data_IF_845514617780
#
_entry.id   IF_845514617780
#
_cell.length_a   1.000
_cell.length_b   1.000
_cell.length_c   1.000
_cell.angle_alpha   90.00
_cell.angle_beta   90.00
_cell.angle_gamma   90.00
#
_symmetry.space_group_name_H-M   'P 1'
#
loop_
_entity.id
_entity.type
_entity.pdbx_description
1 polymer ?
#
# COMPACT_ATOMS: atom_id res chain seq x y z
N UNK A 1 28.76 13.89 46.90
CA UNK A 1 28.00 15.57 46.25
C UNK A 1 27.30 13.85 45.05
N UNK A 2 25.91 14.39 45.22
CA UNK A 2 24.84 13.01 45.02
C UNK A 2 24.27 12.90 43.22
N UNK A 3 25.06 11.96 43.05
CA UNK A 3 24.46 11.52 41.33
C UNK A 3 23.38 10.59 41.32
N UNK A 4 22.77 10.43 42.35
CA UNK A 4 21.37 10.43 42.69
C UNK A 4 20.35 11.34 42.33
N UNK A 5 20.19 12.37 42.93
CA UNK A 5 19.90 13.59 42.80
C UNK A 5 19.95 13.90 40.79
N UNK A 6 20.69 13.67 40.24
CA UNK A 6 21.06 13.92 38.75
C UNK A 6 19.98 13.08 38.13
N UNK A 7 20.54 11.72 38.73
CA UNK A 7 19.50 10.55 37.84
C UNK A 7 18.13 10.96 38.03
N UNK A 8 17.20 11.53 39.03
CA UNK A 8 16.24 11.74 39.54
C UNK A 8 15.39 12.95 38.18
N UNK A 9 16.30 13.82 38.47
CA UNK A 9 15.97 14.86 37.41
C UNK A 9 15.81 14.91 35.89
N UNK A 10 16.20 14.01 35.52
CA UNK A 10 16.44 13.32 34.43
C UNK A 10 14.99 12.32 33.61
N UNK A 11 14.74 11.38 34.72
CA UNK A 11 13.57 10.41 34.87
C UNK A 11 12.02 11.80 34.69
N UNK A 12 12.40 12.84 35.17
CA UNK A 12 10.93 13.30 35.80
C UNK A 12 10.33 14.59 34.52
N UNK A 13 11.93 15.00 33.73
CA UNK A 13 11.87 16.01 32.75
C UNK A 13 11.26 14.28 31.54
N UNK A 14 11.37 13.50 31.38
CA UNK A 14 10.96 12.40 30.08
C UNK A 14 9.73 12.15 30.40
N UNK A 15 9.01 12.18 31.91
CA UNK A 15 7.69 12.07 32.20
C UNK A 15 6.63 13.16 31.90
N UNK A 16 7.56 14.55 32.53
CA UNK A 16 6.84 15.67 32.11
C UNK A 16 6.21 15.91 30.60
N UNK A 17 7.48 15.60 29.76
CA UNK A 17 7.50 16.04 28.24
C UNK A 17 6.77 14.67 27.50
N UNK A 18 6.30 13.62 28.11
CA UNK A 18 5.67 12.41 27.55
C UNK A 18 4.09 13.06 27.85
N UNK A 19 3.83 13.36 29.26
CA UNK A 19 2.57 14.09 29.45
C UNK A 19 1.93 15.32 28.63
N UNK A 20 2.79 16.35 28.67
CA UNK A 20 2.84 17.67 27.72
C UNK A 20 2.95 17.06 26.06
N UNK A 21 3.22 15.73 25.39
CA UNK A 21 3.00 15.67 24.11
C UNK A 21 1.49 15.07 24.01
N UNK A 22 1.40 14.30 24.81
CA UNK A 22 -0.20 13.87 24.93
C UNK A 22 -1.12 14.82 24.85
N UNK A 23 -0.97 16.20 25.42
CA UNK A 23 -2.17 17.23 25.42
C UNK A 23 -1.92 18.03 24.40
N UNK A 24 -0.28 17.99 23.42
CA UNK A 24 -0.32 18.75 22.20
C UNK A 24 -1.00 18.33 21.27
N UNK A 25 -1.27 16.83 21.39
CA UNK A 25 -1.19 15.94 19.88
C UNK A 25 -3.09 15.58 20.62
N UNK A 26 -3.81 16.78 20.88
CA UNK A 26 -5.35 17.16 20.28
C UNK A 26 -5.60 17.56 19.37
N UNK A 27 -4.79 17.12 18.44
CA UNK A 27 -5.06 17.86 16.61
C UNK A 27 -6.67 17.19 16.40
N UNK A 28 -7.29 17.77 15.59
CA UNK A 28 -8.38 18.15 15.54
C UNK A 28 -9.05 16.81 14.87
N UNK A 29 -9.80 16.37 15.60
CA UNK A 29 -10.50 14.51 14.87
C UNK A 29 -11.68 15.06 13.61
N UNK A 30 -10.74 15.19 12.80
CA UNK A 30 -11.42 14.62 10.98
C UNK A 30 -11.31 13.12 11.07
N UNK A 31 -12.30 12.38 10.40
CA UNK A 31 -12.58 10.84 9.83
C UNK A 31 -11.14 10.07 9.80
N UNK A 32 -10.89 9.23 11.21
CA UNK A 32 -9.36 8.94 11.04
C UNK A 32 -10.36 7.47 10.23
N UNK A 33 -9.19 6.95 9.06
CA UNK A 33 -9.45 5.52 8.23
C UNK A 33 -8.98 4.79 9.51
N UNK A 34 -9.50 3.87 9.51
CA UNK A 34 -9.08 2.22 10.43
C UNK A 34 -8.59 0.97 9.81
N UNK A 35 -7.66 0.75 9.78
CA UNK A 35 -7.11 -0.55 8.93
C UNK A 35 -8.18 -1.82 8.90
N UNK A 36 -8.55 -2.39 7.96
CA UNK A 36 -9.01 -4.18 8.04
C UNK A 36 -8.36 -4.96 7.69
N UNK A 37 -8.74 -6.34 8.44
CA UNK A 37 -7.94 -7.25 7.28
C UNK A 37 -8.08 -7.34 5.97
N UNK A 38 -7.61 -7.08 5.02
CA UNK A 38 -7.50 -7.40 3.48
C UNK A 38 -7.66 -8.69 3.52
N UNK A 39 -7.90 -9.80 4.17
CA UNK A 39 -7.94 -11.17 4.00
C UNK A 39 -9.33 -11.40 4.53
N UNK A 40 -9.98 -10.31 5.15
CA UNK A 40 -11.19 -10.85 5.77
C UNK A 40 -12.28 -11.12 4.62
N UNK A 41 -13.58 -12.12 4.84
CA UNK A 41 -14.07 -12.96 3.71
C UNK A 41 -15.16 -11.63 3.26
N UNK A 42 -15.51 -10.89 4.07
CA UNK A 42 -16.34 -10.32 3.83
C UNK A 42 -15.64 -8.89 2.71
N UNK A 43 -14.37 -8.50 3.38
CA UNK A 43 -13.79 -7.46 2.67
C UNK A 43 -13.27 -8.17 1.26
N UNK A 44 -12.99 -9.63 1.12
CA UNK A 44 -12.23 -10.47 -0.10
C UNK A 44 -13.79 -9.87 -0.77
N UNK A 45 -15.29 -10.61 -0.38
CA UNK A 45 -16.04 -10.22 -1.14
C UNK A 45 -16.65 -8.96 -1.81
N UNK A 46 -16.34 -8.02 -0.90
CA UNK A 46 -16.36 -6.22 -1.72
C UNK A 46 -15.51 -6.27 -2.57
N UNK A 47 -14.46 -7.06 -2.76
CA UNK A 47 -13.22 -6.81 -3.44
C UNK A 47 -13.61 -7.32 -5.14
N UNK A 48 -14.18 -8.64 -4.87
CA UNK A 48 -14.73 -9.62 -6.08
C UNK A 48 -15.86 -8.79 -6.25
N UNK A 49 -16.90 -8.38 -5.74
CA UNK A 49 -18.36 -7.64 -6.37
C UNK A 49 -17.83 -6.57 -6.74
N UNK A 50 -16.41 -5.66 -6.35
CA UNK A 50 -15.98 -4.58 -7.62
C UNK A 50 -16.06 -4.54 -8.73
N UNK A 51 -14.78 -5.63 -8.67
CA UNK A 51 -13.99 -6.47 -9.86
C UNK A 51 -15.31 -6.66 -11.03
N UNK A 52 -16.68 -7.66 -10.27
CA UNK A 52 -17.32 -7.93 -11.22
C UNK A 52 -18.54 -6.70 -11.66
N UNK A 53 -18.73 -5.63 -10.60
CA UNK A 53 -19.61 -4.27 -11.69
C UNK A 53 -18.15 -3.51 -12.44
N UNK A 54 -17.15 -3.30 -12.40
CA UNK A 54 -16.31 -3.13 -13.28
C UNK A 54 -16.72 -3.50 -14.79
N UNK A 55 -16.16 -4.64 -14.37
CA UNK A 55 -16.13 -5.76 -15.81
C UNK A 55 -17.85 -5.43 -16.61
N UNK A 56 -18.77 -5.45 -15.72
CA UNK A 56 -20.19 -5.87 -16.40
C UNK A 56 -20.33 -3.70 -16.74
N UNK A 57 -19.89 -2.93 -16.07
CA UNK A 57 -19.90 -1.35 -16.38
C UNK A 57 -19.20 -1.36 -17.76
N UNK A 58 -17.86 -2.21 -18.21
CA UNK A 58 -17.12 -1.56 -19.03
C UNK A 58 -17.09 -2.92 -19.94
N UNK A 59 -17.51 -3.64 -20.20
CA UNK A 59 -17.38 -4.84 -21.00
C UNK A 59 -15.89 -5.59 -20.79
N UNK A 60 -15.49 -5.64 -19.83
CA UNK A 60 -14.19 -6.37 -19.49
C UNK A 60 -14.15 -7.62 -18.97
N UNK A 61 -12.71 -8.11 -18.38
CA UNK A 61 -12.87 -9.67 -18.13
C UNK A 61 -11.74 -9.16 -17.42
N UNK A 62 -11.37 -9.14 -16.19
CA UNK A 62 -10.47 -8.76 -15.13
C UNK A 62 -10.91 -10.13 -14.24
N UNK A 63 -9.67 -11.07 -13.85
CA UNK A 63 -10.20 -11.83 -12.38
C UNK A 63 -9.73 -10.92 -11.58
N UNK A 64 -10.50 -11.36 -10.41
CA UNK A 64 -10.09 -11.02 -9.22
C UNK A 64 -8.62 -11.61 -8.63
N UNK A 65 -7.91 -11.29 -7.90
CA UNK A 65 -6.96 -11.82 -7.21
C UNK A 65 -6.71 -11.58 -5.49
N UNK A 66 -6.81 -10.47 -5.46
CA UNK A 66 -6.89 -9.86 -3.91
C UNK A 66 -7.01 -8.82 -3.52
N UNK A 67 -7.56 -8.11 -2.34
CA UNK A 67 -7.68 -6.91 -1.59
C UNK A 67 -6.14 -7.17 -1.43
N UNK A 68 -5.80 -6.07 -1.37
CA UNK A 68 -4.29 -5.25 -0.82
C UNK A 68 -4.33 -4.56 0.19
N UNK A 69 -4.88 -3.90 0.23
CA UNK A 69 -5.56 -2.82 1.13
C UNK A 69 -6.94 -2.61 1.54
N UNK A 70 -6.99 -2.49 2.46
CA UNK A 70 -8.94 -2.34 3.37
C UNK A 70 -8.56 -1.21 4.04
N UNK A 71 -9.41 0.11 4.23
CA UNK A 71 -9.51 0.78 5.19
C UNK A 71 -10.87 1.14 5.37
N UNK A 72 -11.23 1.61 6.92
CA UNK A 72 -12.84 1.65 6.49
C UNK A 72 -12.87 3.05 7.62
N UNK A 73 -14.08 3.96 7.21
CA UNK A 73 -14.42 5.08 7.86
C UNK A 73 -15.99 5.06 8.18
N UNK A 74 -16.47 5.63 9.16
CA UNK A 74 -17.63 6.36 9.09
C UNK A 74 -17.77 7.51 8.41
N UNK A 75 -18.44 7.43 7.48
CA UNK A 75 -18.79 8.60 6.27
C UNK A 75 -20.20 9.24 6.49
N UNK A 76 -20.71 9.86 7.31
CA UNK A 76 -21.94 10.53 7.11
C UNK A 76 -22.93 9.21 8.04
N UNK A 77 -22.24 8.80 8.73
CA UNK A 77 -23.13 7.79 9.77
C UNK A 77 -22.87 6.70 9.35
N UNK A 78 -22.46 6.31 7.87
CA UNK A 78 -22.63 4.54 7.19
C UNK A 78 -21.25 4.28 6.92
N UNK A 79 -21.03 3.31 7.07
CA UNK A 79 -19.64 2.14 6.92
C UNK A 79 -18.96 2.59 5.75
N UNK A 80 -18.10 2.72 5.57
CA UNK A 80 -17.14 3.58 3.76
C UNK A 80 -16.03 2.74 4.20
N UNK A 81 -15.95 1.63 2.90
CA UNK A 81 -14.51 1.38 2.85
C UNK A 81 -13.67 1.70 1.98
N UNK A 82 -12.71 1.79 1.69
CA UNK A 82 -11.86 2.14 0.60
C UNK A 82 -10.64 0.83 0.54
N UNK A 83 -11.01 0.18 -0.87
CA UNK A 83 -10.24 -0.73 -0.87
C UNK A 83 -9.40 -0.73 -2.17
N UNK A 84 -7.93 -1.28 -2.13
CA UNK A 84 -7.20 -1.32 -3.54
C UNK A 84 -6.92 -2.64 -3.78
N UNK A 85 -7.34 -3.03 -4.77
CA UNK A 85 -7.70 -4.81 -5.18
C UNK A 85 -6.71 -4.80 -6.24
N UNK A 86 -6.19 -5.53 -6.46
CA UNK A 86 -5.14 -6.36 -7.66
C UNK A 86 -5.71 -7.69 -8.11
N UNK A 87 -6.12 -7.70 -9.38
CA UNK A 87 -6.89 -8.79 -10.44
C UNK A 87 -5.94 -8.35 -12.06
N UNK A 88 -5.95 -9.57 -12.58
CA UNK A 88 -5.62 -10.02 -13.62
C UNK A 88 -6.37 -9.70 -15.10
N UNK A 89 -6.04 -9.45 -16.38
CA UNK A 89 -5.85 -9.66 -17.22
C UNK A 89 -5.86 -10.70 -18.08
N UNK A 90 -6.34 -11.89 -18.92
CA UNK A 90 -5.48 -12.63 -20.00
C UNK A 90 -5.73 -12.04 -20.52
N UNK A 91 -4.24 -11.89 -21.07
CA UNK A 91 -3.69 -11.04 -22.54
C UNK A 91 -4.02 -12.13 -23.75
N UNK A 92 -5.02 -13.20 -23.87
CA UNK A 92 -5.14 -14.42 -24.39
C UNK A 92 -4.13 -14.98 -25.39
N UNK A 93 -3.29 -14.24 -26.25
CA UNK A 93 -2.39 -14.80 -26.76
C UNK A 93 -1.76 -15.27 -26.34
N UNK A 94 -0.54 -15.06 -25.17
CA UNK A 94 0.44 -15.51 -24.10
C UNK A 94 0.22 -16.44 -23.37
N UNK A 95 -1.09 -16.08 -23.04
CA UNK A 95 -1.42 -16.75 -21.21
C UNK A 95 -0.74 -16.49 -20.30
N UNK A 96 -0.24 -15.08 -20.31
CA UNK A 96 0.05 -13.87 -19.48
C UNK A 96 -0.32 -12.97 -18.52
N UNK A 97 -0.85 -13.38 -17.63
CA UNK A 97 -1.42 -12.85 -16.54
C UNK A 97 -0.85 -11.59 -16.41
N UNK A 98 -1.66 -10.29 -16.78
CA UNK A 98 -1.25 -8.71 -16.98
C UNK A 98 -2.21 -8.48 -15.09
N UNK A 99 -1.11 -8.00 -14.43
CA UNK A 99 -1.43 -7.33 -12.68
C UNK A 99 -2.27 -5.78 -13.51
N UNK A 100 -3.14 -5.42 -12.52
CA UNK A 100 -3.92 -4.36 -12.37
C UNK A 100 -4.54 -4.05 -11.32
N UNK A 101 -4.21 -2.81 -11.47
CA UNK A 101 -4.34 -2.28 -9.68
C UNK A 101 -5.87 -1.64 -9.74
N UNK A 102 -6.81 -1.32 -8.86
CA UNK A 102 -8.37 -1.26 -8.98
C UNK A 102 -8.49 -0.30 -7.28
N UNK A 103 -8.91 0.77 -7.19
CA UNK A 103 -9.68 1.59 -6.33
C UNK A 103 -11.09 1.73 -6.11
N UNK A 104 -11.72 1.13 -5.13
CA UNK A 104 -12.81 0.92 -4.43
C UNK A 104 -13.41 1.50 -3.35
N UNK A 105 -14.43 2.45 -3.73
CA UNK A 105 -15.58 3.06 -2.50
C UNK A 105 -16.09 2.59 -2.35
N UNK A 106 -16.60 1.88 -1.44
CA UNK A 106 -17.94 0.67 -0.83
C UNK A 106 -18.75 1.56 0.09
N UNK A 107 -19.80 1.86 0.04
CA UNK A 107 -20.86 2.46 1.51
C UNK A 107 -21.65 1.60 1.27
N UNK A 108 -21.73 0.82 2.50
CA UNK A 108 -22.84 -0.13 3.14
C UNK A 108 -24.14 0.87 3.62
N UNK A 109 -25.24 1.41 3.06
CA UNK A 109 -26.35 1.65 3.63
C UNK A 109 -27.22 0.66 3.93
N UNK A 110 -26.86 0.35 5.16
CA UNK A 110 -27.84 -0.10 5.94
C UNK A 110 -29.08 0.34 6.01
N UNK A 111 -30.25 -0.47 5.09
CA UNK A 111 -31.91 -0.09 5.72
C UNK A 111 -32.20 -0.66 6.73
N UNK A 112 -31.69 -1.58 7.59
CA UNK A 112 -32.41 -2.37 8.67
C UNK A 112 -31.20 -3.68 8.88
N UNK A 113 -31.57 -4.50 9.75
CA UNK A 113 -30.56 -5.22 10.66
C UNK A 113 -30.52 -6.53 9.38
N UNK A 114 -31.07 -6.44 8.69
CA UNK A 114 -31.58 -7.87 7.78
C UNK A 114 -30.91 -7.70 6.16
N UNK A 115 -30.93 -6.28 5.50
CA UNK A 115 -30.93 -5.70 4.13
C UNK A 115 -29.76 -4.74 4.16
N UNK A 116 -28.61 -5.07 3.89
CA UNK A 116 -27.71 -4.19 3.47
C UNK A 116 -27.63 -3.97 1.62
N UNK A 117 -27.34 -2.56 1.43
CA UNK A 117 -27.52 -2.34 0.23
C UNK A 117 -26.12 -1.26 -0.02
N UNK A 118 -25.04 -2.27 -0.60
CA UNK A 118 -23.71 -1.78 -0.97
C UNK A 118 -23.63 -0.84 -2.41
N UNK A 119 -23.27 0.69 -2.24
CA UNK A 119 -23.18 1.94 -3.41
C UNK A 119 -21.39 1.15 -3.46
N UNK A 120 -21.12 0.84 -4.64
CA UNK A 120 -19.47 0.90 -5.09
C UNK A 120 -19.09 2.04 -6.40
N UNK A 121 -18.02 2.48 -6.19
CA UNK A 121 -17.55 3.53 -7.21
C UNK A 121 -15.95 3.05 -7.25
N UNK A 122 -15.86 2.34 -8.58
CA UNK A 122 -14.60 1.50 -8.95
C UNK A 122 -13.96 2.11 -10.06
N UNK A 123 -12.84 2.24 -9.39
CA UNK A 123 -12.16 2.87 -11.43
C UNK A 123 -10.66 1.79 -11.12
N UNK A 124 -9.93 2.04 -12.36
CA UNK A 124 -9.13 1.35 -12.72
C UNK A 124 -7.73 2.01 -12.28
N UNK A 125 -6.16 1.78 -11.75
CA UNK A 125 -5.43 2.69 -11.42
C UNK A 125 -5.01 3.04 -12.68
N UNK A 126 -4.75 4.34 -13.26
CA UNK A 126 -4.41 5.37 -13.92
C UNK A 126 -5.79 5.63 -14.80
N UNK A 127 -6.98 5.36 -14.68
CA UNK A 127 -8.34 5.95 -15.06
C UNK A 127 -8.29 7.01 -14.26
N UNK A 128 -8.20 7.48 -12.61
CA UNK A 128 -8.40 8.61 -11.81
C UNK A 128 -7.64 9.48 -11.56
N UNK A 129 -7.88 10.71 -11.76
CA UNK A 129 -6.74 11.76 -11.38
C UNK A 129 -5.90 11.72 -10.07
N UNK A 130 -4.60 11.74 -10.79
CA UNK A 130 -3.66 11.43 -9.41
C UNK A 130 -3.88 12.37 -8.11
N UNK A 131 -4.49 12.53 -7.04
CA UNK A 131 -4.50 13.57 -6.24
C UNK A 131 -3.37 13.43 -5.17
N UNK A 132 -2.49 13.94 -5.13
CA UNK A 132 -1.04 13.67 -4.33
C UNK A 132 0.20 13.81 -4.91
N UNK A 133 1.28 14.59 -3.76
CA UNK A 133 2.50 14.92 -4.09
C UNK A 133 3.20 14.64 -4.70
N UNK A 134 3.25 13.07 -5.34
CA UNK A 134 4.30 12.46 -6.22
C UNK A 134 4.13 12.59 -7.59
N UNK A 135 5.01 13.18 -8.32
CA UNK A 135 4.85 12.49 -9.74
C UNK A 135 5.19 11.20 -10.12
N UNK A 136 3.67 10.90 -10.66
CA UNK A 136 4.11 9.11 -11.25
C UNK A 136 5.08 8.99 -12.13
N UNK A 137 5.32 7.75 -12.41
CA UNK A 137 6.44 7.28 -12.75
C UNK A 137 6.04 5.91 -14.10
N UNK A 138 5.95 6.10 -15.02
CA UNK A 138 5.95 4.45 -15.55
C UNK A 138 6.70 3.72 -15.05
N UNK A 139 6.03 2.40 -14.39
CA UNK A 139 6.09 1.52 -13.80
C UNK A 139 7.55 0.31 -14.72
N UNK A 140 7.30 0.37 -16.31
CA UNK A 140 7.58 -0.57 -17.32
C UNK A 140 8.87 0.61 -17.45
N UNK A 141 9.31 1.32 -17.51
CA UNK A 141 10.79 2.16 -17.39
C UNK A 141 11.82 1.61 -17.11
N UNK A 142 12.76 1.47 -17.74
CA UNK A 142 14.15 0.62 -17.29
C UNK A 142 14.81 1.11 -15.61
N UNK A 143 14.67 2.05 -15.48
CA UNK A 143 15.37 2.37 -14.34
C UNK A 143 13.89 2.38 -13.18
N UNK A 144 13.35 2.36 -13.29
CA UNK A 144 11.96 1.60 -12.39
C UNK A 144 12.21 0.10 -11.95
N UNK A 145 12.03 -0.73 -13.04
CA UNK A 145 12.38 -1.99 -12.91
C UNK A 145 13.62 -2.04 -12.52
N UNK A 146 14.96 -1.67 -12.21
CA UNK A 146 15.93 -2.04 -12.21
C UNK A 146 15.87 -1.51 -10.34
N UNK A 147 15.12 -0.18 -10.39
CA UNK A 147 15.04 -0.30 -8.65
C UNK A 147 14.06 -1.42 -7.95
N UNK A 148 13.02 -1.75 -8.39
CA UNK A 148 12.38 -2.12 -8.09
C UNK A 148 13.28 -3.88 -7.90
N UNK A 149 14.10 -4.42 -8.45
CA UNK A 149 14.63 -5.22 -8.69
C UNK A 149 15.87 -5.30 -7.13
N UNK A 150 16.43 -4.13 -7.56
CA UNK A 150 17.06 -3.80 -5.91
C UNK A 150 16.40 -4.05 -4.58
N UNK A 151 14.90 -3.30 -4.78
CA UNK A 151 14.16 -3.45 -3.36
C UNK A 151 13.64 -4.92 -2.64
N UNK A 152 13.18 -5.64 -4.19
CA UNK A 152 13.34 -7.50 -3.84
C UNK A 152 14.54 -8.13 -3.18
N UNK A 153 15.45 -7.55 -4.09
CA UNK A 153 16.86 -8.16 -3.39
C UNK A 153 17.22 -7.57 -2.08
N UNK A 154 16.95 -6.36 -2.16
CA UNK A 154 17.28 -5.79 -0.50
C UNK A 154 16.31 -6.82 0.39
N UNK A 155 14.92 -6.65 0.27
CA UNK A 155 14.44 -7.00 1.24
C UNK A 155 15.10 -8.39 1.20
N UNK A 156 14.82 -9.45 0.30
CA UNK A 156 15.33 -11.23 0.24
C UNK A 156 16.98 -10.96 1.43
N UNK A 157 17.29 -10.60 1.22
CA UNK A 157 19.27 -10.34 1.93
C UNK A 157 18.37 -10.12 3.48
N UNK A 158 18.03 -9.02 3.24
CA UNK A 158 17.54 -9.01 5.11
C UNK A 158 16.86 -10.07 5.83
N UNK A 159 15.95 -10.62 5.09
CA UNK A 159 14.85 -11.34 5.56
C UNK A 159 15.09 -12.57 5.42
N UNK A 160 15.94 -13.25 4.88
CA UNK A 160 16.82 -14.71 4.28
C UNK A 160 15.95 -15.26 2.88
N UNK A 161 14.66 -14.18 2.20
CA UNK A 161 13.68 -14.49 1.50
C UNK A 161 14.51 -15.07 0.42
N UNK A 162 13.32 -15.63 -0.91
CA UNK A 162 13.82 -16.04 -1.96
C UNK A 162 12.81 -15.33 -3.03
N UNK A 163 12.73 -14.31 -2.62
CA UNK A 163 11.50 -13.51 -4.38
C UNK A 163 12.09 -13.18 -4.91
N UNK A 164 11.57 -13.53 -6.40
CA UNK A 164 11.67 -13.22 -7.93
C UNK A 164 11.17 -11.29 -8.02
N UNK A 165 11.41 -10.28 -8.46
CA UNK A 165 10.48 -9.59 -9.46
C UNK A 165 9.61 -10.13 -10.36
N UNK A 166 8.24 -9.87 -10.04
CA UNK A 166 7.38 -10.35 -11.26
C UNK A 166 6.99 -8.82 -11.99
N UNK A 167 6.53 -7.98 -11.41
CA UNK A 167 6.47 -6.40 -12.30
C UNK A 167 6.09 -5.63 -10.77
N UNK A 168 6.25 -4.03 -11.46
CA UNK A 168 5.89 -2.87 -10.26
C UNK A 168 4.37 -2.60 -10.79
N UNK A 169 3.84 -2.41 -9.73
CA UNK A 169 1.87 -2.29 -9.90
C UNK A 169 1.95 -0.96 -9.83
N UNK A 170 3.03 -0.11 -9.04
CA UNK A 170 2.87 1.28 -8.91
C UNK A 170 4.64 2.01 -8.77
N UNK A 171 4.24 3.31 -9.77
CA UNK A 171 5.72 4.08 -9.15
C UNK A 171 5.77 5.35 -8.96
N UNK A 172 5.98 6.08 -7.78
CA UNK A 172 6.03 7.73 -7.69
C UNK A 172 7.40 8.00 -7.16
N UNK A 173 7.33 9.71 -7.75
CA UNK A 173 9.09 10.36 -7.38
C UNK A 173 8.37 11.41 -7.07
N UNK A 174 8.98 11.96 -5.51
CA UNK A 174 9.30 13.23 -5.53
C UNK A 174 10.55 13.53 -4.85
N UNK A 175 10.46 14.92 -4.01
CA UNK A 175 12.01 15.24 -3.95
C UNK A 175 11.49 15.55 -2.49
N UNK A 176 12.58 15.18 -1.38
CA UNK A 176 11.87 15.09 0.32
C UNK A 176 13.36 15.77 0.31
N UNK A 177 13.42 16.95 1.10
CA UNK A 177 14.84 18.06 1.48
C UNK A 177 16.16 17.97 0.34
N UNK A 178 15.61 17.83 -1.07
CA UNK A 178 16.81 17.78 -1.99
C UNK A 178 17.09 16.24 -2.91
N UNK A 179 16.47 15.56 -1.70
CA UNK A 179 17.41 14.26 -2.34
C UNK A 179 15.70 13.86 -3.23
N UNK A 180 15.97 12.37 -3.96
CA UNK A 180 15.14 12.25 -5.12
C UNK A 180 14.82 10.91 -4.31
N UNK A 181 13.07 11.28 -4.14
CA UNK A 181 12.63 9.80 -3.48
C UNK A 181 11.57 9.00 -4.29
N UNK A 182 11.71 7.90 -4.40
CA UNK A 182 10.89 6.82 -5.42
C UNK A 182 9.98 6.08 -4.07
N UNK A 183 8.87 5.98 -4.44
CA UNK A 183 7.94 5.15 -4.05
C UNK A 183 7.91 3.87 -4.72
N UNK A 184 7.96 2.90 -4.47
CA UNK A 184 7.42 2.01 -5.22
C UNK A 184 6.53 0.40 -4.78
N UNK A 185 5.25 0.82 -5.71
CA UNK A 185 4.81 -1.01 -5.10
C UNK A 185 4.99 -1.86 -6.22
N UNK A 186 5.25 -2.99 -5.39
CA UNK A 186 6.24 -4.08 -6.39
C UNK A 186 5.31 -5.79 -6.05
N UNK A 187 4.69 -6.14 -7.28
CA UNK A 187 4.73 -7.61 -7.19
C UNK A 187 5.90 -8.56 -7.27
N UNK A 188 6.17 -8.98 -6.45
CA UNK A 188 7.16 -10.30 -6.28
C UNK A 188 6.48 -11.90 -5.98
N UNK A 189 7.35 -12.53 -6.64
CA UNK A 189 6.81 -13.75 -6.68
C UNK A 189 8.03 -15.02 -5.89
N UNK A 190 7.49 -16.48 -5.46
CA UNK A 190 8.90 -17.17 -5.34
C UNK A 190 8.08 -18.06 -4.66
N UNK A 191 8.36 -19.14 -4.91
CA UNK A 191 8.22 -20.70 -4.77
C UNK A 191 7.90 -21.32 -4.26
N UNK A 192 6.91 -21.29 -3.44
CA UNK A 192 6.68 -21.83 -1.68
C UNK A 192 6.11 -23.22 -1.36
N UNK A 193 5.94 -24.14 -2.66
CA UNK A 193 5.59 -25.54 -2.32
C UNK A 193 6.53 -26.53 -3.04
N UNK A 194 6.58 -27.68 -2.76
CA UNK A 194 7.43 -28.88 -3.55
C UNK A 194 6.56 -28.88 -4.72
N UNK A 195 5.53 -28.57 -5.35
CA UNK A 195 5.21 -28.76 -6.67
C UNK A 195 5.24 -27.46 -7.62
N UNK A 196 5.83 -26.83 -6.97
CA UNK A 196 6.47 -25.32 -8.28
C UNK A 196 4.86 -24.38 -8.11
N UNK A 197 4.32 -24.22 -6.42
CA UNK A 197 3.23 -23.62 -6.41
C UNK A 197 3.77 -22.33 -5.91
N UNK A 198 3.61 -20.87 -6.39
CA UNK A 198 3.82 -19.46 -7.22
C UNK A 198 3.12 -19.46 -5.49
N UNK A 199 3.60 -18.68 -4.57
CA UNK A 199 3.08 -17.82 -3.67
C UNK A 199 3.62 -16.16 -4.10
N UNK A 200 2.44 -15.30 -4.29
CA UNK A 200 2.55 -13.91 -4.03
C UNK A 200 3.16 -12.90 -2.88
N UNK A 201 3.93 -11.72 -2.83
CA UNK A 201 3.99 -10.56 -2.01
C UNK A 201 3.45 -9.52 -2.87
N UNK A 202 3.41 -8.64 -2.07
CA UNK A 202 3.30 -7.23 -2.58
C UNK A 202 4.76 -6.64 -1.26
N UNK A 203 5.52 -5.64 -2.35
CA UNK A 203 6.59 -5.14 -1.20
C UNK A 203 6.00 -3.53 -2.07
N UNK A 204 6.51 -2.89 -0.63
CA UNK A 204 6.17 -1.20 -0.52
C UNK A 204 8.23 -0.84 -0.17
N UNK A 205 8.38 -0.02 -1.47
CA UNK A 205 9.55 0.24 -1.19
C UNK A 205 9.97 1.83 -1.20
N UNK A 206 10.30 2.79 -0.51
CA UNK A 206 10.79 3.83 -0.17
C UNK A 206 12.19 3.80 -0.42
N UNK A 207 12.31 4.52 -1.60
CA UNK A 207 14.23 4.31 -1.96
C UNK A 207 14.77 5.65 -2.49
N UNK A 208 15.47 6.34 -1.67
CA UNK A 208 16.31 7.77 -1.64
C UNK A 208 17.62 7.84 -2.59
N UNK A 209 18.17 8.81 -3.15
CA UNK A 209 18.76 9.05 -4.25
C UNK A 209 19.58 9.77 -3.39
N UNK A 210 21.08 9.29 -3.12
CA UNK A 210 21.84 10.33 -2.68
C UNK A 210 22.68 11.47 -2.96
N UNK A 211 22.46 11.38 -4.49
CA UNK A 211 22.73 12.29 -5.44
C UNK A 211 24.28 12.96 -5.25
N UNK A 212 25.19 11.84 -4.68
CA UNK A 212 26.41 12.88 -4.55
C UNK A 212 27.10 12.45 -6.41
N UNK A 213 27.33 13.09 -7.35
CA UNK A 213 27.91 13.18 -8.28
C UNK A 213 29.10 11.97 -8.41
N UNK A 214 29.77 11.41 -7.97
CA UNK A 214 30.60 10.66 -7.53
C UNK A 214 30.49 8.92 -7.53
N UNK A 215 29.14 9.18 -6.38
CA UNK A 215 28.82 7.89 -5.76
C UNK A 215 27.49 7.84 -5.52
N UNK A 216 26.57 7.34 -6.75
CA UNK A 216 24.87 6.97 -6.33
C UNK A 216 24.80 5.82 -5.65
N UNK A 217 24.24 6.17 -4.23
CA UNK A 217 23.88 5.09 -3.38
C UNK A 217 22.54 5.18 -3.05
N UNK A 218 21.96 4.51 -3.70
CA UNK A 218 20.59 3.94 -3.19
C UNK A 218 20.31 3.38 -1.66
N UNK A 219 19.51 4.08 -0.96
CA UNK A 219 19.09 3.97 0.32
C UNK A 219 17.72 3.51 0.40
N UNK A 220 17.63 1.97 0.60
CA UNK A 220 16.08 0.59 -0.03
C UNK A 220 15.35 0.73 1.55
N UNK A 221 14.49 1.12 2.11
CA UNK A 221 13.19 0.78 3.04
C UNK A 221 12.58 -0.61 1.95
N UNK A 222 12.34 -1.32 2.22
CA UNK A 222 11.17 -1.98 1.76
C UNK A 222 10.57 -2.84 2.80
N UNK A 223 9.08 -2.77 2.95
CA UNK A 223 8.33 -3.96 3.80
C UNK A 223 7.37 -4.60 2.91
N UNK A 224 6.45 -6.07 2.96
CA UNK A 224 5.39 -6.45 2.94
C UNK A 224 4.22 -5.94 3.51
N UNK A 225 4.21 -5.46 4.75
CA UNK A 225 2.74 -4.97 5.26
C UNK A 225 2.79 -3.59 5.30
N UNK A 226 2.82 -2.32 4.37
CA UNK A 226 3.14 -1.51 4.43
C UNK A 226 2.01 -0.63 3.72
N UNK A 227 1.57 0.23 4.78
CA UNK A 227 0.71 0.90 4.73
C UNK A 227 1.23 2.04 3.65
N UNK A 228 0.34 2.35 2.91
CA UNK A 228 0.45 3.56 1.89
C UNK A 228 0.92 4.44 2.80
N UNK A 229 1.93 5.69 3.03
CA UNK A 229 2.42 6.37 3.54
C UNK A 229 1.10 7.15 4.11
N UNK A 230 0.43 7.31 5.35
CA UNK A 230 -0.47 8.01 5.67
C UNK A 230 -0.03 9.37 5.13
N UNK A 231 -1.34 10.13 4.59
CA UNK A 231 -1.47 11.36 3.78
C UNK A 231 -1.73 12.43 4.85
#
# INVERSE_FOLDING_TARGET
>A
MNKLNVSIFIIFAILISTEAIKNFFKQHKHHDWEEEDPTDSNIVKLGQDSINLYNRKYSAHFEFFQVATALKEKYHGMPHYFLEILAFLDSGESGKLIPEVFFSHVFDKKRDEEYHEYGFHVTKNGDAPSYGIWKEKNPTSSKIKKLAKESVNYYNKEHGSKYSLDCVLRAGKEYVNGLAHYFLKILGIKNCGYDGEVCSEIFYSNIYDNGKRLNHKYNFSVDTKGTIPSF
#
